data_IF_593399318143
#
_entry.id   IF_593399318143
#
_cell.length_a   1.000
_cell.length_b   1.000
_cell.length_c   1.000
_cell.angle_alpha   90.00
_cell.angle_beta   90.00
_cell.angle_gamma   90.00
#
_symmetry.space_group_name_H-M   'P 1'
#
loop_
_entity.id
_entity.type
_entity.pdbx_description
1 polymer ?
#
# COMPACT_ATOMS: atom_id res chain seq x y z
N UNK A 1 -3.42 -3.07 -8.80
CA UNK A 1 -2.07 -3.68 -9.79
C UNK A 1 -2.29 -4.63 -10.38
N UNK A 2 -1.87 -4.66 -11.41
CA UNK A 2 -2.13 -5.78 -12.61
C UNK A 2 -0.48 -6.94 -12.46
N UNK A 3 -1.00 -8.16 -13.20
CA UNK A 3 0.30 -8.90 -13.17
C UNK A 3 0.00 -9.82 -14.37
N UNK A 4 1.16 -10.32 -15.21
CA UNK A 4 0.97 -11.26 -16.31
C UNK A 4 -0.04 -12.12 -16.00
N UNK A 5 -1.26 -12.29 -16.93
CA UNK A 5 -1.94 -13.88 -16.75
C UNK A 5 -1.16 -14.97 -17.14
N UNK A 6 -0.88 -15.59 -16.37
CA UNK A 6 0.12 -16.61 -16.86
C UNK A 6 -0.95 -17.76 -16.39
N UNK A 7 -0.92 -19.12 -17.72
CA UNK A 7 -1.46 -20.20 -17.40
C UNK A 7 -0.23 -21.57 -16.62
N UNK A 8 -0.87 -22.54 -16.26
CA UNK A 8 0.15 -23.42 -15.41
C UNK A 8 1.01 -23.63 -15.66
N UNK A 9 1.63 -24.09 -17.30
CA UNK A 9 2.96 -24.06 -17.79
C UNK A 9 3.62 -22.70 -17.49
N UNK A 10 3.38 -22.05 -17.41
CA UNK A 10 4.24 -20.25 -17.76
C UNK A 10 3.96 -20.02 -18.61
N UNK A 11 2.93 -20.12 -19.50
CA UNK A 11 3.08 -19.61 -20.92
C UNK A 11 2.03 -17.80 -20.48
N UNK A 12 2.09 -16.94 -20.60
CA UNK A 12 1.51 -15.83 -21.00
C UNK A 12 0.40 -15.81 -21.83
N UNK A 13 -1.02 -15.14 -21.61
CA UNK A 13 -2.02 -15.91 -22.11
C UNK A 13 -2.13 -14.26 -22.55
N UNK A 14 -2.48 -14.36 -24.07
CA UNK A 14 -2.86 -13.52 -25.01
C UNK A 14 -4.18 -13.34 -25.50
N UNK A 15 -5.04 -11.52 -25.72
CA UNK A 15 -6.21 -11.48 -26.56
C UNK A 15 -6.25 -11.62 -27.45
N UNK A 16 -6.85 -10.77 -28.04
CA UNK A 16 -7.31 -11.59 -29.68
C UNK A 16 -6.97 -10.52 -30.74
N UNK A 17 -6.25 -9.60 -29.99
CA UNK A 17 -5.18 -8.90 -31.04
C UNK A 17 -3.77 -9.62 -30.71
N UNK A 18 -3.12 -10.24 -29.96
CA UNK A 18 -2.23 -10.73 -29.50
C UNK A 18 -1.42 -9.68 -28.58
N UNK A 19 -2.17 -9.36 -28.06
CA UNK A 19 -1.12 -8.23 -26.65
C UNK A 19 -1.23 -8.94 -25.47
N UNK A 20 -0.51 -9.07 -24.50
CA UNK A 20 -0.36 -9.74 -23.21
C UNK A 20 -1.15 -9.41 -22.15
N UNK A 21 -2.15 -10.43 -21.70
CA UNK A 21 -3.27 -10.24 -21.10
C UNK A 21 -2.46 -9.90 -19.82
N UNK A 22 -3.41 -9.08 -18.74
CA UNK A 22 -2.69 -8.91 -17.23
C UNK A 22 -4.19 -8.73 -15.91
N UNK A 23 -3.81 -9.39 -15.19
CA UNK A 23 -4.93 -9.97 -14.51
C UNK A 23 -4.79 -9.04 -13.05
N UNK A 24 -6.24 -8.60 -12.71
CA UNK A 24 -6.57 -8.18 -11.46
C UNK A 24 -6.03 -8.55 -9.98
N UNK A 25 -4.75 -7.68 -9.57
CA UNK A 25 -4.46 -8.74 -8.77
C UNK A 25 -4.30 -7.68 -6.62
N UNK A 26 -5.35 -8.15 -6.19
CA UNK A 26 -5.32 -7.77 -4.71
C UNK A 26 -3.88 -7.96 -4.40
N UNK A 27 -3.07 -6.45 -4.25
CA UNK A 27 -1.69 -6.42 -3.87
C UNK A 27 -2.34 -5.70 -2.16
N UNK A 28 -2.57 -6.43 -1.42
CA UNK A 28 -2.37 -5.43 -0.24
C UNK A 28 -1.09 -4.61 0.18
N UNK A 29 -1.59 -3.23 0.45
CA UNK A 29 -0.57 -2.07 0.37
C UNK A 29 0.66 -2.09 0.96
N UNK A 30 0.37 -3.05 1.77
CA UNK A 30 1.46 -3.38 2.56
C UNK A 30 1.60 -5.83 2.34
N UNK A 31 2.51 -6.01 1.36
CA UNK A 31 2.99 -7.12 1.65
C UNK A 31 3.86 -7.69 2.34
N UNK A 32 3.47 -7.82 3.72
CA UNK A 32 4.42 -7.96 4.66
C UNK A 32 4.97 -9.31 4.70
N UNK A 33 6.54 -9.57 4.45
CA UNK A 33 7.13 -10.31 4.42
C UNK A 33 7.93 -10.72 6.04
N UNK A 34 8.03 -12.20 6.16
CA UNK A 34 8.60 -12.60 7.58
C UNK A 34 9.69 -11.80 7.85
N UNK A 35 10.54 -10.89 7.25
CA UNK A 35 11.17 -9.82 7.66
C UNK A 35 10.86 -8.80 7.91
N UNK A 36 9.95 -8.19 7.96
CA UNK A 36 9.01 -6.66 8.67
C UNK A 36 8.72 -7.47 9.99
N UNK A 37 8.02 -8.47 10.43
CA UNK A 37 8.06 -8.82 11.26
C UNK A 37 9.49 -9.19 12.93
N UNK A 38 10.16 -9.40 11.82
CA UNK A 38 11.47 -9.30 12.22
C UNK A 38 12.26 -7.69 12.83
N UNK A 39 10.88 -7.08 12.50
CA UNK A 39 11.31 -5.20 12.96
C UNK A 39 10.15 -4.89 14.19
N UNK A 40 10.66 -4.33 15.25
CA UNK A 40 9.83 -3.70 15.90
C UNK A 40 8.83 -2.65 15.26
N UNK A 41 7.33 -2.51 15.98
CA UNK A 41 6.83 -1.68 15.29
C UNK A 41 6.96 -0.54 15.32
N UNK A 42 7.90 0.28 16.00
CA UNK A 42 8.67 1.53 15.86
C UNK A 42 9.31 1.78 14.68
N UNK A 43 10.03 1.05 14.20
CA UNK A 43 10.61 0.89 13.33
C UNK A 43 9.90 1.56 12.16
N UNK A 44 8.52 1.26 11.60
CA UNK A 44 8.14 1.82 10.96
C UNK A 44 7.17 2.88 11.02
N UNK A 45 6.95 3.74 12.54
CA UNK A 45 6.47 5.04 12.87
C UNK A 45 7.18 6.00 12.58
N UNK A 46 7.24 7.24 11.78
CA UNK A 46 7.32 8.38 11.85
C UNK A 46 7.30 8.97 13.09
N UNK A 47 8.24 9.11 13.49
CA UNK A 47 8.13 10.10 14.85
C UNK A 47 8.08 11.91 14.73
N UNK A 48 7.17 12.44 15.28
CA UNK A 48 7.23 13.94 14.96
C UNK A 48 8.77 14.77 15.16
N UNK A 49 9.76 14.24 16.35
CA UNK A 49 10.61 14.92 15.84
C UNK A 49 11.84 14.26 15.13
N UNK A 50 11.49 13.50 13.97
CA UNK A 50 12.01 13.35 13.00
C UNK A 50 11.60 13.80 11.41
N UNK A 51 10.54 14.70 12.14
CA UNK A 51 9.24 15.36 10.50
C UNK A 51 10.20 16.98 10.15
N UNK A 52 9.93 16.81 9.04
CA UNK A 52 10.33 18.58 8.75
C UNK A 52 9.38 19.43 9.26
N UNK A 53 9.32 20.54 8.71
CA UNK A 53 8.37 21.09 9.42
C UNK A 53 7.34 21.63 8.33
N UNK A 54 6.95 21.16 7.53
CA UNK A 54 6.12 21.11 6.15
C UNK A 54 5.32 19.96 6.41
N UNK A 55 5.86 18.76 7.04
CA UNK A 55 5.12 17.46 7.65
C UNK A 55 4.61 17.09 8.53
N UNK A 56 5.06 18.67 9.64
CA UNK A 56 4.58 18.76 10.65
C UNK A 56 3.58 19.22 10.37
N UNK A 57 3.21 20.43 9.97
CA UNK A 57 1.92 21.05 9.64
C UNK A 57 1.22 20.34 8.66
N UNK A 58 1.19 19.41 7.88
CA UNK A 58 0.58 18.19 7.21
C UNK A 58 -0.20 17.79 8.24
N UNK A 59 0.91 17.21 9.16
CA UNK A 59 0.02 15.92 10.48
C UNK A 59 -0.77 16.93 11.25
N UNK A 60 -0.43 18.04 11.57
CA UNK A 60 -1.61 18.49 12.03
C UNK A 60 -2.34 18.51 11.47
N UNK A 61 -3.19 19.28 10.29
CA UNK A 61 -4.11 19.29 9.33
C UNK A 61 -5.09 17.75 9.40
N UNK A 62 -4.27 16.81 9.20
CA UNK A 62 -4.95 15.34 9.16
C UNK A 62 -5.03 14.90 10.70
N UNK A 63 -4.46 15.42 11.80
CA UNK A 63 -4.98 15.05 13.35
C UNK A 63 -6.10 15.73 12.96
N UNK A 64 -6.20 17.03 12.83
CA UNK A 64 -7.92 17.61 12.85
C UNK A 64 -8.71 17.63 12.56
N UNK A 65 -8.39 16.72 11.25
CA UNK A 65 -9.56 16.02 10.27
C UNK A 65 -10.15 14.90 10.86
N UNK A 66 -9.28 14.14 11.45
CA UNK A 66 -9.45 12.76 11.98
C UNK A 66 -10.46 12.98 13.62
N UNK A 67 -10.28 14.00 14.18
CA UNK A 67 -10.60 14.32 15.07
C UNK A 67 -12.31 15.17 15.24
N UNK A 68 -12.04 15.68 13.71
CA UNK A 68 -13.61 16.14 13.03
C UNK A 68 -14.82 15.17 12.80
N UNK A 69 -14.10 13.42 13.38
CA UNK A 69 -15.18 12.50 12.44
C UNK A 69 -16.28 12.04 13.77
N UNK A 70 -17.69 11.85 13.84
CA UNK A 70 -18.28 11.90 14.37
C UNK A 70 -18.79 10.16 14.33
N UNK A 71 -18.50 9.50 15.71
CA UNK A 71 -19.37 8.38 15.26
C UNK A 71 -20.72 8.05 14.96
N UNK A 72 -20.79 7.49 14.21
CA UNK A 72 -21.90 6.66 13.39
C UNK A 72 -22.72 5.82 13.95
N UNK A 73 -23.60 5.82 14.41
CA UNK A 73 -24.79 4.47 15.39
C UNK A 73 -24.94 4.08 14.56
#
# INVERSE_FOLDING_TARGET
>A
ETELDTEEDGVVRRDEEGNEMTRLVPRFPMCWTKKHFDKPTDFYLTKEDAMSEEDLIGFERLRAYVRSFKPTR
#
